data_IF_318235607525
#
_entry.id   IF_318235607525
#
_cell.length_a   1.000
_cell.length_b   1.000
_cell.length_c   1.000
_cell.angle_alpha   90.00
_cell.angle_beta   90.00
_cell.angle_gamma   90.00
#
_symmetry.space_group_name_H-M   'P 1'
#
loop_
_entity.id
_entity.type
_entity.pdbx_description
1 polymer ?
#
# COMPACT_ATOMS: atom_id res chain seq x y z
N UNK A 1 19.65 2.12 -15.02
CA UNK A 1 18.86 2.57 -13.82
C UNK A 1 17.63 1.59 -13.41
N UNK A 2 17.46 1.20 -12.43
CA UNK A 2 16.67 0.50 -11.91
C UNK A 2 15.43 1.38 -11.26
N UNK A 3 13.81 0.90 -11.88
CA UNK A 3 13.36 1.23 -11.55
C UNK A 3 12.23 0.63 -10.37
N UNK A 4 12.32 0.86 -9.33
CA UNK A 4 11.78 0.29 -8.74
C UNK A 4 9.84 -0.19 -8.73
N UNK A 5 9.58 0.82 -9.10
CA UNK A 5 7.94 0.83 -9.06
C UNK A 5 7.78 1.36 -10.86
N UNK A 6 7.12 0.94 -11.72
CA UNK A 6 5.96 1.13 -12.44
C UNK A 6 5.03 1.27 -12.91
N UNK A 7 4.14 2.34 -12.97
CA UNK A 7 2.51 2.20 -13.30
C UNK A 7 2.56 2.36 -15.11
N UNK A 8 1.92 2.05 -15.61
CA UNK A 8 1.84 1.71 -17.14
C UNK A 8 0.21 1.84 -17.25
N UNK A 9 -0.32 3.64 -17.76
CA UNK A 9 -1.48 3.36 -18.48
C UNK A 9 -2.84 3.14 -17.28
N UNK A 10 -2.32 3.89 -15.95
CA UNK A 10 -3.62 3.24 -14.87
C UNK A 10 -4.59 4.07 -14.74
N UNK A 11 -5.61 3.54 -14.85
CA UNK A 11 -7.43 3.64 -14.94
C UNK A 11 -7.75 3.09 -13.60
N UNK A 12 -8.50 4.69 -12.99
CA UNK A 12 -9.26 4.00 -11.96
C UNK A 12 -10.39 4.57 -12.10
N UNK A 13 -11.58 3.55 -12.40
CA UNK A 13 -13.30 4.57 -12.27
C UNK A 13 -13.87 3.37 -10.95
N UNK A 14 -14.77 4.77 -10.27
CA UNK A 14 -15.90 3.73 -9.71
C UNK A 14 -17.05 4.17 -10.27
N UNK A 15 -18.23 2.94 -10.00
CA UNK A 15 -19.45 2.96 -10.03
C UNK A 15 -20.41 3.21 -9.09
N UNK A 16 -20.52 4.33 -9.03
CA UNK A 16 -21.90 4.11 -7.82
C UNK A 16 -23.29 5.09 -8.81
N UNK A 17 -24.10 5.77 -8.66
CA UNK A 17 -24.83 6.42 -9.62
C UNK A 17 -24.32 6.50 -10.87
N UNK A 18 -23.38 6.75 -10.95
CA UNK A 18 -22.75 6.91 -12.11
C UNK A 18 -21.21 6.95 -11.93
N UNK A 19 -20.74 6.56 -13.16
CA UNK A 19 -19.22 6.36 -13.36
C UNK A 19 -18.36 7.09 -13.35
N UNK A 20 -17.50 7.21 -12.50
CA UNK A 20 -16.52 8.62 -12.07
C UNK A 20 -14.91 8.64 -12.59
N UNK A 21 -13.79 8.71 -13.46
CA UNK A 21 -13.37 8.19 -13.76
C UNK A 21 -11.96 9.07 -12.85
N UNK A 22 -11.64 8.42 -11.98
CA UNK A 22 -10.56 9.07 -10.97
C UNK A 22 -9.00 9.24 -11.80
N UNK A 23 -8.68 8.02 -11.96
CA UNK A 23 -7.68 8.34 -12.98
C UNK A 23 -7.43 7.52 -14.34
N UNK A 24 -6.84 8.94 -15.42
CA UNK A 24 -7.14 8.27 -16.65
C UNK A 24 -5.82 8.20 -17.49
N UNK A 25 -5.10 6.94 -17.42
CA UNK A 25 -4.31 7.07 -18.11
C UNK A 25 -2.87 6.89 -17.41
N UNK A 26 -2.95 7.01 -16.52
CA UNK A 26 -1.43 7.79 -15.68
C UNK A 26 -0.52 6.52 -15.92
N UNK A 27 0.57 7.15 -16.30
CA UNK A 27 2.24 6.45 -16.21
C UNK A 27 3.46 7.39 -15.79
N UNK A 28 3.90 6.53 -14.73
CA UNK A 28 5.06 6.65 -14.40
C UNK A 28 6.06 5.96 -13.75
N UNK A 29 7.25 6.30 -13.53
CA UNK A 29 8.23 5.24 -13.23
C UNK A 29 9.36 5.98 -11.93
N UNK A 30 8.97 4.86 -10.68
CA UNK A 30 9.72 5.51 -9.92
C UNK A 30 11.00 4.92 -9.36
N UNK A 31 12.03 5.91 -9.10
CA UNK A 31 13.39 5.06 -9.00
C UNK A 31 13.56 4.96 -7.56
N UNK A 32 13.96 3.90 -7.23
CA UNK A 32 14.87 3.36 -5.93
C UNK A 32 15.59 5.00 -5.04
N UNK A 33 15.46 4.93 -3.92
CA UNK A 33 16.36 5.62 -3.27
C UNK A 33 15.75 7.30 -3.48
N UNK A 34 14.54 7.12 -3.92
CA UNK A 34 14.08 8.82 -4.04
C UNK A 34 12.79 8.76 -3.46
N UNK A 35 12.99 10.06 -3.02
CA UNK A 35 11.55 10.62 -2.35
C UNK A 35 10.64 11.40 -3.63
N UNK A 36 9.27 11.06 -3.27
CA UNK A 36 8.87 12.05 -4.77
C UNK A 36 7.32 12.45 -3.34
N UNK A 37 6.85 13.65 -4.36
CA UNK A 37 5.71 14.46 -3.55
C UNK A 37 4.16 13.88 -4.56
N UNK A 38 3.64 13.60 -4.59
CA UNK A 38 1.72 14.09 -5.19
C UNK A 38 1.45 14.84 -4.33
N UNK A 39 1.10 16.08 -5.45
CA UNK A 39 0.51 17.51 -5.09
C UNK A 39 -1.08 17.71 -6.18
N UNK A 40 -1.52 18.15 -5.44
CA UNK A 40 -2.96 18.51 -6.02
C UNK A 40 -3.76 18.92 -5.55
N UNK A 41 -5.29 19.51 -5.86
CA UNK A 41 -6.39 19.71 -4.72
C UNK A 41 -7.02 18.66 -4.40
N UNK A 42 -7.79 18.79 -3.17
CA UNK A 42 -8.87 18.21 -3.09
C UNK A 42 -9.55 17.27 -4.06
N UNK A 43 -9.89 15.55 -4.01
CA UNK A 43 -10.52 14.84 -5.04
C UNK A 43 -9.64 14.40 -6.29
N UNK A 44 -8.62 15.39 -6.38
CA UNK A 44 -7.95 14.92 -7.99
C UNK A 44 -7.29 13.57 -7.68
N UNK A 45 -7.63 12.28 -6.56
CA UNK A 45 -7.38 11.27 -6.73
C UNK A 45 -5.53 10.55 -6.06
N UNK A 46 -5.02 11.60 -5.78
CA UNK A 46 -3.35 11.32 -5.08
C UNK A 46 -3.89 10.58 -3.67
N UNK A 47 -5.05 10.22 -3.07
CA UNK A 47 -5.40 8.91 -2.29
C UNK A 47 -5.56 7.78 -2.91
N UNK A 48 -6.48 7.84 -4.21
CA UNK A 48 -6.52 6.64 -5.32
C UNK A 48 -5.76 6.23 -5.71
N UNK A 49 -4.73 6.62 -6.21
CA UNK A 49 -3.01 6.24 -6.79
C UNK A 49 -2.23 5.76 -5.54
N UNK A 50 -2.34 6.04 -3.91
CA UNK A 50 -1.30 5.90 -2.90
C UNK A 50 -1.65 4.36 -2.87
N UNK A 51 -3.46 4.10 -2.65
CA UNK A 51 -4.21 2.85 -2.26
C UNK A 51 -3.74 1.98 -3.76
N UNK A 52 -3.70 2.29 -4.73
CA UNK A 52 -3.52 1.74 -5.78
C UNK A 52 -1.78 1.09 -5.90
N UNK A 53 -0.56 1.93 -5.55
CA UNK A 53 0.83 1.77 -5.54
C UNK A 53 0.66 1.02 -4.35
N UNK A 54 0.00 0.66 -2.99
CA UNK A 54 0.19 0.28 -2.07
C UNK A 54 -0.03 -1.26 -2.00
N UNK A 55 -1.17 -1.67 -3.37
CA UNK A 55 -1.60 -2.64 -3.30
C UNK A 55 -3.25 -2.78 -2.09
N UNK A 56 -3.51 -1.92 -2.22
CA UNK A 56 -4.79 -2.06 -0.79
C UNK A 56 -6.45 -1.95 -1.76
N UNK A 57 -6.20 -1.22 -3.32
CA UNK A 57 -6.92 -1.49 -4.13
C UNK A 57 -6.37 -1.70 -5.75
N UNK A 58 -7.12 -2.11 -6.83
CA UNK A 58 -7.17 -2.44 -8.10
C UNK A 58 -7.25 -1.38 -8.91
N UNK A 59 -6.48 -1.37 -10.19
CA UNK A 59 -7.18 -0.58 -11.21
C UNK A 59 -7.61 -1.23 -11.82
N UNK A 60 -8.66 -0.23 -12.57
CA UNK A 60 -9.89 -0.63 -13.16
C UNK A 60 -9.22 -1.00 -14.94
N UNK A 61 -7.65 -0.64 -14.97
CA UNK A 61 -7.14 -0.83 -16.33
C UNK A 61 -5.30 -0.12 -15.99
N UNK A 62 -4.57 -0.70 -16.83
CA UNK A 62 -3.28 -0.36 -16.74
C UNK A 62 -2.71 -1.66 -15.77
N UNK A 63 -1.02 -1.43 -15.53
CA UNK A 63 -0.26 -2.54 -14.93
C UNK A 63 0.58 -2.06 -14.68
N UNK A 64 1.50 -2.49 -13.08
CA UNK A 64 1.85 -1.86 -11.77
C UNK A 64 2.85 -2.87 -11.68
N UNK A 65 4.37 -3.00 -11.40
CA UNK A 65 5.08 -3.28 -11.90
C UNK A 65 5.61 -2.96 -10.62
N UNK A 66 6.96 -3.59 -9.73
CA UNK A 66 7.52 -3.71 -8.73
C UNK A 66 9.13 -4.20 -9.07
N UNK A 67 9.87 -3.65 -8.52
CA UNK A 67 10.85 -4.52 -9.51
C UNK A 67 11.13 -5.33 -10.81
N UNK A 68 10.77 -4.68 -11.99
CA UNK A 68 10.18 -5.42 -12.92
C UNK A 68 9.16 -6.24 -12.76
N UNK A 69 9.24 -6.90 -11.88
CA UNK A 69 7.97 -8.21 -11.36
C UNK A 69 5.97 -7.28 -11.49
N UNK A 70 5.46 -7.68 -12.41
CA UNK A 70 4.19 -7.49 -12.69
C UNK A 70 2.93 -8.10 -11.84
N UNK A 71 2.45 -7.20 -11.00
CA UNK A 71 1.24 -7.38 -10.25
C UNK A 71 0.34 -7.98 -11.04
N UNK A 72 -0.05 -9.12 -10.33
CA UNK A 72 -1.43 -9.76 -11.03
C UNK A 72 -2.37 -9.76 -9.99
N UNK A 73 -3.51 -9.06 -9.89
CA UNK A 73 -4.78 -8.79 -8.97
C UNK A 73 -5.43 -10.13 -8.80
N UNK A 74 -5.16 -10.90 -9.90
CA UNK A 74 -5.91 -12.04 -9.51
C UNK A 74 -5.87 -13.05 -8.28
N UNK A 75 -4.35 -12.49 -7.99
CA UNK A 75 -3.57 -13.35 -7.11
C UNK A 75 -3.61 -13.12 -5.47
N UNK A 76 -4.70 -12.44 -5.09
CA UNK A 76 -4.76 -11.49 -3.70
C UNK A 76 -3.65 -12.02 -2.65
N UNK A 77 -3.57 -13.56 -2.14
CA UNK A 77 -2.64 -13.62 -1.40
C UNK A 77 -1.61 -13.30 -1.27
N UNK A 78 -1.05 -13.20 -2.94
CA UNK A 78 1.01 -13.32 -2.69
C UNK A 78 0.95 -11.71 -2.97
N UNK A 79 -0.72 -10.63 -3.59
CA UNK A 79 -0.08 -9.86 -3.55
C UNK A 79 0.06 -9.24 -1.60
N UNK A 80 -1.11 -9.42 -0.69
CA UNK A 80 -0.93 -9.14 0.25
C UNK A 80 0.39 -9.47 1.12
N UNK A 81 1.28 -10.91 1.08
CA UNK A 81 2.28 -11.32 1.33
C UNK A 81 3.27 -9.84 0.90
N UNK A 82 3.14 -9.83 -0.21
CA UNK A 82 4.12 -8.98 -1.15
C UNK A 82 4.06 -7.43 -0.30
N UNK A 83 2.81 -7.20 -0.11
CA UNK A 83 2.21 -5.92 0.49
C UNK A 83 3.04 -5.58 1.96
N UNK A 84 2.67 -6.62 2.98
CA UNK A 84 3.44 -6.68 4.45
C UNK A 84 4.44 -6.87 3.83
N UNK A 85 5.51 -7.29 3.26
CA UNK A 85 6.90 -7.62 3.33
C UNK A 85 7.90 -6.47 2.37
N UNK A 86 7.45 -5.38 2.00
CA UNK A 86 7.35 -4.53 0.84
C UNK A 86 7.32 -3.32 0.98
N UNK A 87 5.79 -3.01 1.73
CA UNK A 87 5.60 -1.39 1.35
C UNK A 87 5.09 -1.35 3.08
N UNK A 88 5.13 -0.03 3.40
CA UNK A 88 4.66 0.56 4.58
C UNK A 88 3.97 1.69 4.45
N UNK A 89 3.10 2.35 5.09
CA UNK A 89 1.84 2.79 4.67
C UNK A 89 1.40 3.42 5.99
N UNK A 90 2.31 5.21 6.51
CA UNK A 90 1.64 6.12 7.06
C UNK A 90 0.38 6.90 7.19
N UNK A 91 -0.66 6.24 7.53
CA UNK A 91 -2.16 7.16 7.39
C UNK A 91 -2.16 8.51 7.42
N UNK A 92 -3.19 9.36 7.32
CA UNK A 92 -3.23 10.48 7.79
C UNK A 92 -4.32 10.50 9.21
N UNK A 93 -4.92 9.66 9.79
CA UNK A 93 -5.39 9.23 10.36
C UNK A 93 -5.04 8.00 10.99
N UNK A 94 -5.27 7.89 12.12
CA UNK A 94 -4.66 6.70 13.17
C UNK A 94 -5.22 5.00 12.82
N UNK A 95 -5.95 5.04 12.18
CA UNK A 95 -6.58 3.84 11.79
C UNK A 95 -6.17 2.43 13.19
N UNK A 96 -5.96 2.51 14.35
CA UNK A 96 -5.83 1.74 15.62
C UNK A 96 -7.17 0.95 16.07
N UNK A 97 -7.13 -0.24 15.87
CA UNK A 97 -8.18 -0.96 16.61
C UNK A 97 -8.02 -0.56 17.68
N UNK A 98 -9.35 -0.06 18.20
CA UNK A 98 -10.15 0.39 19.59
C UNK A 98 -9.65 -0.39 20.24
N UNK A 99 -10.61 -1.67 19.76
CA UNK A 99 -10.93 -3.15 20.61
C UNK A 99 -9.38 -3.60 21.43
N UNK A 100 -8.28 -3.34 20.48
CA UNK A 100 -6.87 -3.70 21.19
C UNK A 100 -6.11 -2.82 21.94
N UNK A 101 -5.10 -3.38 22.50
CA UNK A 101 -3.84 -2.57 23.61
C UNK A 101 -2.95 -2.12 22.42
N UNK A 102 -2.16 -0.72 22.73
CA UNK A 102 -1.46 -0.64 21.76
C UNK A 102 -0.51 -1.66 21.65
N UNK A 103 0.29 -2.50 22.58
CA UNK A 103 1.16 -3.76 22.16
C UNK A 103 0.13 -4.49 21.14
N UNK A 104 -0.99 -4.82 21.79
CA UNK A 104 -1.84 -5.77 20.05
C UNK A 104 -1.85 -4.58 18.90
N UNK A 105 -2.10 -3.93 18.50
CA UNK A 105 -1.87 -3.11 17.42
C UNK A 105 -0.89 -3.26 16.98
N UNK A 106 0.65 -3.06 17.60
CA UNK A 106 1.82 -3.37 16.75
C UNK A 106 2.13 -4.69 16.68
N UNK A 107 1.92 -5.87 17.53
CA UNK A 107 1.70 -7.06 17.58
C UNK A 107 1.15 -7.63 15.94
N UNK A 108 -0.02 -7.67 15.96
CA UNK A 108 -0.75 -8.10 14.98
C UNK A 108 0.09 -7.86 13.54
N UNK A 109 0.19 -6.34 13.35
CA UNK A 109 1.33 -6.00 11.82
C UNK A 109 2.51 -6.63 11.72
N UNK A 110 3.11 -7.13 12.93
CA UNK A 110 4.45 -8.15 12.78
C UNK A 110 4.05 -9.63 12.87
N UNK A 111 2.57 -9.93 13.25
CA UNK A 111 2.44 -11.44 13.49
C UNK A 111 2.02 -11.52 11.91
N UNK A 112 1.48 -10.69 10.99
CA UNK A 112 1.04 -10.85 9.38
C UNK A 112 2.68 -11.41 8.62
N UNK A 113 3.38 -10.64 8.78
CA UNK A 113 5.28 -11.18 8.43
C UNK A 113 5.70 -12.44 8.42
N UNK A 114 5.79 -13.00 9.98
CA UNK A 114 6.35 -14.14 10.15
C UNK A 114 4.72 -14.92 10.58
N UNK A 115 4.03 -15.20 10.81
CA UNK A 115 3.25 -16.16 11.69
C UNK A 115 3.63 -16.68 12.54
N UNK A 116 4.63 -15.88 13.62
CA UNK A 116 5.36 -16.39 14.66
C UNK A 116 5.07 -15.74 15.73
N UNK A 117 4.38 -16.32 16.97
CA UNK A 117 3.11 -15.10 17.82
C UNK A 117 4.65 -14.72 18.64
N UNK A 118 5.90 -15.78 19.23
CA UNK A 118 6.82 -15.28 20.25
C UNK A 118 7.33 -14.06 19.42
N UNK A 119 8.18 -14.06 18.78
CA UNK A 119 9.14 -13.37 17.74
C UNK A 119 8.29 -11.92 17.65
N UNK A 120 6.99 -11.94 16.95
CA UNK A 120 5.95 -11.10 17.31
C UNK A 120 5.95 -10.06 17.76
N UNK A 121 5.37 -10.35 19.22
CA UNK A 121 5.50 -10.12 20.48
C UNK A 121 6.26 -9.15 20.78
N UNK A 122 7.43 -10.04 20.95
CA UNK A 122 9.23 -9.82 21.23
C UNK A 122 9.20 -8.47 20.25
N UNK A 123 9.00 -8.54 18.82
CA UNK A 123 9.33 -6.83 18.16
C UNK A 123 8.88 -6.25 18.59
N UNK A 124 7.40 -6.05 18.53
CA UNK A 124 6.45 -4.82 18.89
C UNK A 124 6.74 -4.69 20.87
N UNK A 125 6.91 -5.33 21.77
CA UNK A 125 7.44 -4.79 22.47
C UNK A 125 8.82 -3.87 22.69
N UNK A 126 9.62 -4.48 21.93
CA UNK A 126 10.91 -3.89 21.48
C UNK A 126 10.42 -2.67 20.83
N UNK A 127 9.80 -2.09 20.03
CA UNK A 127 9.14 -0.88 19.00
C UNK A 127 8.68 -0.25 20.39
N UNK A 128 7.92 -0.52 20.95
CA UNK A 128 7.07 0.05 22.28
C UNK A 128 7.99 0.91 23.13
N UNK A 129 9.09 0.15 23.41
CA UNK A 129 10.01 0.92 24.40
C UNK A 129 10.47 1.55 23.73
N UNK A 130 10.91 2.01 22.74
CA UNK A 130 11.68 3.02 21.59
C UNK A 130 11.33 4.43 21.83
N UNK A 131 9.70 4.41 22.08
CA UNK A 131 8.51 5.72 22.10
C UNK A 131 8.60 6.07 23.50
#
# INVERSE_FOLDING_TARGET
MNNFLELKNIQKSFTTEKKINVLRGLSKKFRLGKIYSIMGPSGSGKSTLLNLISLIDKPSSGLIKFDNCEINFREQGKNDIFRAKKIGIVYQQNNLLSDFTALENVYFASLSLNNNKKLALTKAEKLLKKI
#
